data_IF_078012090230
#
_entry.id   IF_078012090230
#
_cell.length_a   1.000
_cell.length_b   1.000
_cell.length_c   1.000
_cell.angle_alpha   90.00
_cell.angle_beta   90.00
_cell.angle_gamma   90.00
#
_symmetry.space_group_name_H-M   'P 1'
#
loop_
_entity.id
_entity.type
_entity.pdbx_description
1 polymer ?
2 non-polymer ?
3 water ?
#
# COMPACT_ATOMS: atom_id res chain seq x y z
N UNK A 1 41.18 50.34 -33.45
CA UNK A 1 40.30 49.22 -33.14
C UNK A 1 39.28 49.62 -32.08
N UNK A 2 39.11 50.94 -31.89
CA UNK A 2 38.29 51.39 -30.78
C UNK A 2 36.82 51.36 -31.13
N UNK A 3 36.47 51.04 -32.37
CA UNK A 3 35.07 50.96 -32.73
C UNK A 3 34.48 49.59 -32.40
N UNK A 4 35.25 48.53 -32.65
CA UNK A 4 34.86 47.22 -32.13
C UNK A 4 34.91 47.20 -30.61
N UNK A 5 35.88 47.90 -30.03
CA UNK A 5 35.93 48.03 -28.57
C UNK A 5 34.62 48.59 -28.03
N UNK A 6 34.13 49.67 -28.65
CA UNK A 6 32.89 50.29 -28.18
C UNK A 6 31.69 49.38 -28.39
N UNK A 7 31.64 48.71 -29.54
CA UNK A 7 30.49 47.86 -29.86
C UNK A 7 30.34 46.72 -28.87
N UNK A 8 31.46 46.10 -28.49
CA UNK A 8 31.41 45.02 -27.51
C UNK A 8 30.89 45.53 -26.17
N UNK A 9 31.33 46.71 -25.74
CA UNK A 9 30.91 47.26 -24.45
C UNK A 9 29.41 47.52 -24.42
N UNK A 10 28.82 47.82 -25.56
CA UNK A 10 27.39 48.10 -25.58
C UNK A 10 26.56 46.82 -25.51
N UNK A 11 26.95 45.79 -26.25
CA UNK A 11 26.23 44.52 -26.19
C UNK A 11 26.38 43.86 -24.83
N UNK A 12 27.48 44.12 -24.14
CA UNK A 12 27.65 43.61 -22.79
C UNK A 12 26.74 44.33 -21.81
N UNK A 13 26.67 45.66 -21.91
CA UNK A 13 25.68 46.42 -21.14
C UNK A 13 24.28 45.87 -21.39
N UNK A 14 23.88 45.79 -22.66
CA UNK A 14 22.56 45.27 -22.99
C UNK A 14 22.37 43.87 -22.42
N UNK A 15 23.39 43.02 -22.56
CA UNK A 15 23.29 41.65 -22.06
C UNK A 15 23.13 41.63 -20.54
N UNK A 16 24.05 42.27 -19.83
CA UNK A 16 23.94 42.35 -18.38
C UNK A 16 22.60 42.93 -17.96
N UNK A 17 22.26 44.13 -18.45
CA UNK A 17 21.05 44.79 -18.00
C UNK A 17 19.80 43.97 -18.29
N UNK A 18 19.81 43.19 -19.37
CA UNK A 18 18.63 42.40 -19.69
C UNK A 18 18.50 41.22 -18.73
N UNK A 19 19.56 40.43 -18.59
CA UNK A 19 19.51 39.29 -17.68
C UNK A 19 19.14 39.71 -16.27
N UNK A 20 19.57 40.90 -15.84
CA UNK A 20 19.23 41.36 -14.51
C UNK A 20 17.76 41.71 -14.38
N UNK A 21 17.17 42.29 -15.43
CA UNK A 21 15.74 42.56 -15.36
C UNK A 21 14.93 41.27 -15.36
N UNK A 22 15.37 40.28 -16.14
CA UNK A 22 14.70 38.98 -16.13
C UNK A 22 14.65 38.42 -14.72
N UNK A 23 15.81 38.33 -14.07
CA UNK A 23 15.89 37.68 -12.78
C UNK A 23 15.04 38.42 -11.74
N UNK A 24 15.10 39.75 -11.73
CA UNK A 24 14.32 40.51 -10.76
C UNK A 24 12.83 40.17 -10.87
N UNK A 25 12.34 40.03 -12.10
CA UNK A 25 10.92 39.73 -12.27
C UNK A 25 10.59 38.27 -12.04
N UNK A 26 11.55 37.38 -12.24
CA UNK A 26 11.34 35.98 -11.85
C UNK A 26 11.31 35.84 -10.33
N UNK A 27 12.24 36.52 -9.64
CA UNK A 27 12.21 36.52 -8.18
C UNK A 27 10.86 36.99 -7.66
N UNK A 28 10.36 38.09 -8.23
CA UNK A 28 9.05 38.59 -7.83
C UNK A 28 7.96 37.58 -8.16
N UNK A 29 8.07 36.93 -9.32
CA UNK A 29 7.16 35.83 -9.64
C UNK A 29 7.21 34.74 -8.58
N UNK A 30 8.42 34.25 -8.30
CA UNK A 30 8.57 33.14 -7.35
C UNK A 30 7.95 33.48 -6.00
N UNK A 31 8.25 34.66 -5.47
CA UNK A 31 7.71 35.04 -4.17
C UNK A 31 6.19 35.03 -4.18
N UNK A 32 5.58 35.40 -5.30
CA UNK A 32 4.13 35.41 -5.38
C UNK A 32 3.57 34.00 -5.31
N UNK A 33 4.08 33.09 -6.13
CA UNK A 33 3.63 31.71 -6.08
C UNK A 33 3.83 31.13 -4.69
N UNK A 34 4.89 31.55 -4.01
CA UNK A 34 5.15 31.05 -2.67
C UNK A 34 4.01 31.38 -1.73
N UNK A 35 3.62 32.65 -1.68
CA UNK A 35 2.47 33.02 -0.87
C UNK A 35 1.20 32.43 -1.43
N UNK A 36 1.11 32.25 -2.74
CA UNK A 36 -0.02 31.53 -3.32
C UNK A 36 -0.13 30.13 -2.74
N UNK A 37 1.01 29.47 -2.57
CA UNK A 37 0.99 28.12 -2.01
C UNK A 37 0.54 28.14 -0.56
N UNK A 38 1.15 29.00 0.25
CA UNK A 38 0.78 29.04 1.65
C UNK A 38 -0.67 29.45 1.85
N UNK A 39 -1.27 30.12 0.87
CA UNK A 39 -2.70 30.41 0.92
C UNK A 39 -3.51 29.21 0.48
N UNK A 40 -3.09 28.58 -0.62
CA UNK A 40 -3.79 27.39 -1.10
C UNK A 40 -3.75 26.28 -0.08
N UNK A 41 -2.60 26.15 0.61
CA UNK A 41 -2.43 25.10 1.62
C UNK A 41 -3.42 25.25 2.77
N UNK A 42 -3.61 26.47 3.25
CA UNK A 42 -4.55 26.69 4.34
C UNK A 42 -5.99 26.51 3.88
N UNK A 43 -6.32 27.05 2.72
CA UNK A 43 -7.68 26.94 2.20
C UNK A 43 -8.05 25.49 1.91
N UNK A 44 -7.06 24.67 1.54
CA UNK A 44 -7.29 23.26 1.28
C UNK A 44 -7.59 22.49 2.55
N UNK A 45 -7.26 23.04 3.71
CA UNK A 45 -7.44 22.36 4.97
C UNK A 45 -8.63 22.88 5.75
N UNK A 46 -9.14 24.06 5.39
CA UNK A 46 -10.31 24.62 6.05
C UNK A 46 -11.48 23.63 6.19
N UNK A 47 -11.92 22.96 5.11
CA UNK A 47 -13.01 21.98 5.31
C UNK A 47 -12.62 20.81 6.19
N UNK A 48 -11.35 20.35 6.13
CA UNK A 48 -10.91 19.29 7.01
C UNK A 48 -11.05 19.69 8.47
N UNK A 49 -10.57 20.89 8.81
CA UNK A 49 -10.68 21.35 10.18
C UNK A 49 -12.12 21.54 10.57
N UNK A 50 -12.94 22.04 9.65
CA UNK A 50 -14.37 22.16 9.91
C UNK A 50 -14.96 20.84 10.37
N UNK A 51 -14.56 19.74 9.73
CA UNK A 51 -15.10 18.44 10.11
C UNK A 51 -14.65 18.05 11.51
N UNK A 52 -13.35 18.19 11.77
CA UNK A 52 -12.82 17.98 13.12
C UNK A 52 -13.72 18.64 14.16
N UNK A 53 -13.95 19.93 13.96
CA UNK A 53 -14.79 20.67 14.90
C UNK A 53 -16.20 20.11 14.94
N UNK A 54 -16.79 19.89 13.76
CA UNK A 54 -18.20 19.54 13.72
C UNK A 54 -18.44 18.13 14.26
N UNK A 55 -17.52 17.21 13.99
CA UNK A 55 -17.69 15.83 14.47
C UNK A 55 -17.66 15.75 15.98
N UNK A 56 -16.89 16.61 16.64
CA UNK A 56 -16.85 16.59 18.09
C UNK A 56 -18.25 16.74 18.67
N UNK A 57 -19.02 17.69 18.15
CA UNK A 57 -20.32 17.99 18.75
C UNK A 57 -21.42 17.05 18.30
N UNK A 58 -21.31 16.48 17.10
CA UNK A 58 -22.46 15.85 16.46
C UNK A 58 -22.38 14.35 16.34
N UNK A 59 -21.24 13.73 16.65
CA UNK A 59 -21.06 12.33 16.37
C UNK A 59 -20.78 11.55 17.64
N UNK A 60 -21.17 10.27 17.63
CA UNK A 60 -21.00 9.40 18.77
C UNK A 60 -19.53 9.27 19.11
N UNK A 61 -19.22 9.38 20.40
CA UNK A 61 -17.83 9.35 20.86
C UNK A 61 -17.11 8.11 20.35
N UNK A 62 -17.74 6.94 20.51
CA UNK A 62 -17.10 5.67 20.17
C UNK A 62 -16.78 5.53 18.69
N UNK A 63 -17.35 6.37 17.83
CA UNK A 63 -17.12 6.29 16.40
C UNK A 63 -16.25 7.39 15.84
N UNK A 64 -16.06 8.48 16.58
CA UNK A 64 -15.37 9.64 16.02
C UNK A 64 -13.89 9.37 15.77
N UNK A 65 -13.30 8.45 16.54
CA UNK A 65 -11.93 8.05 16.26
C UNK A 65 -11.80 7.51 14.84
N UNK A 66 -12.76 6.69 14.43
CA UNK A 66 -12.76 6.20 13.05
C UNK A 66 -12.80 7.34 12.05
N UNK A 67 -13.64 8.34 12.30
CA UNK A 67 -13.70 9.49 11.41
C UNK A 67 -12.37 10.22 11.36
N UNK A 68 -11.83 10.57 12.53
CA UNK A 68 -10.55 11.28 12.59
C UNK A 68 -9.46 10.54 11.83
N UNK A 69 -9.49 9.21 11.82
CA UNK A 69 -8.53 8.46 11.03
C UNK A 69 -8.67 8.80 9.56
N UNK A 70 -9.90 8.74 9.05
CA UNK A 70 -10.14 9.08 7.66
C UNK A 70 -9.73 10.52 7.36
N UNK A 71 -10.05 11.44 8.27
CA UNK A 71 -9.62 12.83 8.12
C UNK A 71 -8.11 12.90 7.96
N UNK A 72 -7.38 12.16 8.79
CA UNK A 72 -5.93 12.15 8.66
C UNK A 72 -5.48 11.63 7.31
N UNK A 73 -6.15 10.58 6.82
CA UNK A 73 -5.81 10.05 5.51
C UNK A 73 -5.91 11.12 4.44
N UNK A 74 -6.89 12.01 4.59
CA UNK A 74 -7.04 13.09 3.62
C UNK A 74 -5.96 14.15 3.82
N UNK A 75 -5.72 14.54 5.07
CA UNK A 75 -4.64 15.46 5.34
C UNK A 75 -3.34 15.02 4.70
N UNK A 76 -3.05 13.71 4.74
CA UNK A 76 -1.84 13.19 4.12
C UNK A 76 -1.82 13.51 2.63
N UNK A 77 -2.97 13.42 1.98
CA UNK A 77 -3.03 13.68 0.55
C UNK A 77 -2.72 15.15 0.26
N UNK A 78 -3.40 16.06 0.97
CA UNK A 78 -3.09 17.47 0.85
C UNK A 78 -1.63 17.72 1.15
N UNK A 79 -1.12 17.08 2.20
CA UNK A 79 0.27 17.23 2.57
C UNK A 79 1.19 16.92 1.39
N UNK A 80 0.97 15.78 0.73
CA UNK A 80 1.83 15.42 -0.38
C UNK A 80 1.66 16.39 -1.54
N UNK A 81 0.43 16.82 -1.81
CA UNK A 81 0.20 17.75 -2.89
C UNK A 81 0.95 19.06 -2.66
N UNK A 82 0.94 19.54 -1.41
CA UNK A 82 1.60 20.80 -1.10
C UNK A 82 3.12 20.67 -1.11
N UNK A 83 3.64 19.68 -0.39
CA UNK A 83 5.09 19.54 -0.30
C UNK A 83 5.71 19.38 -1.68
N UNK A 84 5.08 18.58 -2.55
CA UNK A 84 5.57 18.45 -3.91
C UNK A 84 5.54 19.80 -4.62
N UNK A 85 4.43 20.53 -4.45
CA UNK A 85 4.40 21.90 -4.92
C UNK A 85 5.50 22.72 -4.28
N UNK A 86 5.72 22.55 -2.97
CA UNK A 86 6.81 23.26 -2.31
C UNK A 86 8.15 22.96 -2.97
N UNK A 87 8.37 21.70 -3.32
CA UNK A 87 9.65 21.32 -3.89
C UNK A 87 9.80 21.86 -5.30
N UNK A 88 8.70 21.98 -6.04
CA UNK A 88 8.77 22.65 -7.33
C UNK A 88 9.25 24.09 -7.18
N UNK A 89 8.71 24.81 -6.19
CA UNK A 89 9.12 26.19 -5.98
C UNK A 89 10.56 26.28 -5.54
N UNK A 90 11.01 25.32 -4.73
CA UNK A 90 12.41 25.32 -4.34
C UNK A 90 13.32 25.09 -5.54
N UNK A 91 12.84 24.35 -6.54
CA UNK A 91 13.65 24.13 -7.73
C UNK A 91 13.81 25.41 -8.53
N UNK A 92 12.73 26.17 -8.66
CA UNK A 92 12.80 27.47 -9.32
C UNK A 92 13.79 28.40 -8.62
N UNK A 93 13.78 28.39 -7.28
CA UNK A 93 14.65 29.28 -6.54
C UNK A 93 16.12 29.01 -6.84
N UNK A 94 16.50 27.74 -6.96
CA UNK A 94 17.89 27.44 -7.31
C UNK A 94 18.22 27.83 -8.73
N UNK A 95 17.27 27.62 -9.66
CA UNK A 95 17.49 28.01 -11.04
C UNK A 95 17.88 29.48 -11.14
N UNK A 96 17.14 30.35 -10.46
CA UNK A 96 17.44 31.77 -10.48
C UNK A 96 18.81 32.02 -9.85
N UNK A 97 19.02 31.46 -8.65
CA UNK A 97 20.30 31.60 -7.99
C UNK A 97 21.43 31.09 -8.87
N UNK A 98 21.16 30.07 -9.68
CA UNK A 98 22.16 29.62 -10.64
C UNK A 98 22.48 30.72 -11.64
N UNK A 99 21.46 31.25 -12.31
CA UNK A 99 21.66 32.31 -13.27
C UNK A 99 22.38 33.49 -12.65
N UNK A 100 22.11 33.78 -11.38
CA UNK A 100 22.82 34.85 -10.70
C UNK A 100 24.29 34.53 -10.55
N UNK A 101 24.61 33.30 -10.15
CA UNK A 101 26.01 32.96 -9.92
C UNK A 101 26.79 32.95 -11.22
N UNK A 102 26.18 32.45 -12.30
CA UNK A 102 26.82 32.48 -13.61
C UNK A 102 27.18 33.89 -14.02
N UNK A 103 26.35 34.87 -13.65
CA UNK A 103 26.64 36.25 -13.99
C UNK A 103 27.68 36.85 -13.07
N UNK A 104 27.82 36.35 -11.84
CA UNK A 104 28.73 37.01 -10.91
C UNK A 104 30.17 36.53 -11.06
N UNK A 105 30.38 35.24 -11.27
CA UNK A 105 31.73 34.70 -11.19
C UNK A 105 32.51 34.87 -12.50
N UNK A 106 31.82 35.06 -13.63
CA UNK A 106 32.53 35.46 -14.84
C UNK A 106 33.08 36.88 -14.71
N UNK A 107 32.33 37.78 -14.06
CA UNK A 107 32.78 39.14 -13.83
C UNK A 107 33.83 39.19 -12.73
N UNK A 108 33.39 39.27 -11.48
CA UNK A 108 34.26 39.18 -10.30
C UNK A 108 35.30 40.29 -10.29
N UNK A 109 35.02 41.39 -10.98
CA UNK A 109 35.94 42.52 -11.03
C UNK A 109 35.67 43.56 -9.95
N UNK A 110 34.66 43.34 -9.10
CA UNK A 110 34.33 44.24 -7.99
C UNK A 110 34.13 45.68 -8.45
N UNK B 7 22.77 7.63 -50.64
CA UNK B 7 22.62 6.68 -49.56
C UNK B 7 21.80 7.26 -48.40
N UNK B 8 20.54 7.57 -48.68
CA UNK B 8 19.64 8.20 -47.74
C UNK B 8 18.77 7.22 -46.98
N UNK B 9 18.15 6.26 -47.68
CA UNK B 9 17.32 5.26 -47.02
C UNK B 9 18.09 4.50 -45.95
N UNK B 10 19.39 4.30 -46.19
CA UNK B 10 20.23 3.60 -45.22
C UNK B 10 20.08 4.21 -43.83
N UNK B 11 20.11 5.53 -43.75
CA UNK B 11 19.84 6.23 -42.50
C UNK B 11 18.36 6.55 -42.35
N UNK B 12 17.81 7.31 -43.32
CA UNK B 12 16.46 7.85 -43.19
C UNK B 12 15.41 6.75 -42.97
N UNK B 13 15.48 5.66 -43.73
CA UNK B 13 14.51 4.59 -43.52
C UNK B 13 14.74 3.88 -42.19
N UNK B 14 16.01 3.64 -41.84
CA UNK B 14 16.29 2.97 -40.57
C UNK B 14 16.09 3.90 -39.38
N UNK B 15 16.43 5.18 -39.53
CA UNK B 15 16.20 6.14 -38.45
C UNK B 15 14.71 6.35 -38.21
N UNK B 16 13.92 6.39 -39.28
CA UNK B 16 12.49 6.69 -39.16
C UNK B 16 11.74 5.52 -38.54
N UNK B 17 12.09 4.29 -38.91
CA UNK B 17 11.46 3.12 -38.30
C UNK B 17 11.73 3.03 -36.81
N UNK B 18 12.78 3.70 -36.31
CA UNK B 18 13.11 3.65 -34.91
C UNK B 18 12.46 4.80 -34.14
N UNK B 19 12.55 6.02 -34.66
CA UNK B 19 11.80 7.11 -34.06
C UNK B 19 10.31 6.83 -34.07
N UNK B 20 9.82 6.11 -35.09
CA UNK B 20 8.43 5.70 -35.12
C UNK B 20 8.09 4.77 -33.95
N UNK B 21 8.82 3.65 -33.84
CA UNK B 21 8.59 2.73 -32.74
C UNK B 21 8.75 3.41 -31.39
N UNK B 22 9.70 4.35 -31.27
CA UNK B 22 9.82 5.14 -30.05
C UNK B 22 8.51 5.85 -29.75
N UNK B 23 7.86 6.40 -30.78
CA UNK B 23 6.56 7.01 -30.59
C UNK B 23 5.55 5.98 -30.09
N UNK B 24 5.58 4.78 -30.68
CA UNK B 24 4.59 3.77 -30.30
C UNK B 24 4.81 3.28 -28.87
N UNK B 25 6.04 3.37 -28.36
CA UNK B 25 6.21 3.00 -26.96
C UNK B 25 5.74 4.11 -26.03
N UNK B 26 6.02 5.36 -26.37
CA UNK B 26 5.51 6.47 -25.58
C UNK B 26 3.99 6.48 -25.58
N UNK B 27 3.38 6.05 -26.69
CA UNK B 27 1.92 5.94 -26.74
C UNK B 27 1.42 4.91 -25.73
N UNK B 28 2.06 3.74 -25.68
CA UNK B 28 1.72 2.75 -24.68
C UNK B 28 1.97 3.28 -23.28
N UNK B 29 3.17 3.81 -23.05
CA UNK B 29 3.50 4.40 -21.76
C UNK B 29 2.49 5.45 -21.32
N UNK B 30 1.89 6.17 -22.26
CA UNK B 30 0.87 7.14 -21.89
C UNK B 30 -0.44 6.45 -21.53
N UNK B 31 -0.85 5.45 -22.31
CA UNK B 31 -2.06 4.71 -21.96
C UNK B 31 -1.95 4.10 -20.57
N UNK B 32 -0.74 3.87 -20.08
CA UNK B 32 -0.55 3.30 -18.75
C UNK B 32 -0.64 4.37 -17.68
N UNK B 33 -0.10 5.55 -17.95
CA UNK B 33 -0.24 6.66 -17.01
C UNK B 33 -1.70 7.08 -16.88
N UNK B 34 -2.50 6.86 -17.93
CA UNK B 34 -3.93 7.09 -17.82
C UNK B 34 -4.57 6.18 -16.79
N UNK B 35 -4.27 4.87 -16.87
CA UNK B 35 -4.79 3.94 -15.88
C UNK B 35 -4.32 4.31 -14.48
N UNK B 36 -3.06 4.72 -14.35
CA UNK B 36 -2.53 5.05 -13.03
C UNK B 36 -3.27 6.23 -12.43
N UNK B 37 -3.59 7.24 -13.23
CA UNK B 37 -4.36 8.37 -12.70
C UNK B 37 -5.72 7.91 -12.19
N UNK B 38 -6.38 7.03 -12.93
CA UNK B 38 -7.71 6.59 -12.53
C UNK B 38 -7.65 5.83 -11.22
N UNK B 39 -6.71 4.90 -11.11
CA UNK B 39 -6.49 4.20 -9.85
C UNK B 39 -6.16 5.18 -8.73
N UNK B 40 -5.26 6.13 -9.02
CA UNK B 40 -4.94 7.17 -8.04
C UNK B 40 -6.17 8.00 -7.69
N UNK B 41 -6.99 8.28 -8.69
CA UNK B 41 -8.20 9.06 -8.46
C UNK B 41 -9.17 8.28 -7.58
N UNK B 42 -9.32 6.99 -7.84
CA UNK B 42 -10.11 6.13 -6.96
C UNK B 42 -9.58 6.17 -5.53
N UNK B 43 -8.29 5.81 -5.36
CA UNK B 43 -7.72 5.71 -4.01
C UNK B 43 -7.85 7.01 -3.25
N UNK B 44 -7.62 8.13 -3.93
CA UNK B 44 -7.70 9.43 -3.28
C UNK B 44 -9.10 9.71 -2.76
N UNK B 45 -10.11 9.03 -3.28
CA UNK B 45 -11.49 9.29 -2.87
C UNK B 45 -11.99 8.32 -1.82
N UNK B 46 -11.25 7.25 -1.54
CA UNK B 46 -11.72 6.23 -0.63
C UNK B 46 -12.03 6.77 0.77
N UNK B 47 -11.10 7.47 1.44
CA UNK B 47 -11.46 7.98 2.78
C UNK B 47 -12.60 8.98 2.75
N UNK B 48 -12.72 9.79 1.70
CA UNK B 48 -13.86 10.71 1.61
C UNK B 48 -15.16 9.95 1.59
N UNK B 49 -15.24 8.92 0.74
CA UNK B 49 -16.41 8.07 0.69
C UNK B 49 -16.64 7.36 2.02
N UNK B 50 -15.56 6.87 2.63
CA UNK B 50 -15.66 6.31 3.98
C UNK B 50 -16.38 7.28 4.91
N UNK B 51 -15.98 8.55 4.88
CA UNK B 51 -16.58 9.53 5.77
C UNK B 51 -18.05 9.71 5.47
N UNK B 52 -18.44 9.54 4.20
CA UNK B 52 -19.85 9.62 3.86
C UNK B 52 -20.65 8.54 4.53
N UNK B 53 -20.19 7.29 4.43
CA UNK B 53 -20.90 6.17 5.03
C UNK B 53 -20.90 6.30 6.54
N UNK B 54 -19.72 6.49 7.14
CA UNK B 54 -19.61 6.49 8.59
C UNK B 54 -20.43 7.60 9.21
N UNK B 55 -20.53 8.75 8.55
CA UNK B 55 -21.34 9.84 9.09
C UNK B 55 -22.81 9.45 9.17
N UNK B 56 -23.28 8.61 8.26
CA UNK B 56 -24.69 8.24 8.29
C UNK B 56 -25.04 7.59 9.61
N UNK B 57 -24.17 6.71 10.10
CA UNK B 57 -24.48 5.92 11.29
C UNK B 57 -24.26 6.69 12.58
N UNK B 58 -23.24 7.55 12.62
CA UNK B 58 -22.74 8.03 13.89
C UNK B 58 -23.18 9.44 14.25
N UNK B 59 -23.67 10.23 13.31
CA UNK B 59 -23.79 11.65 13.55
C UNK B 59 -25.23 12.13 13.46
N UNK B 60 -25.50 13.20 14.20
CA UNK B 60 -26.82 13.79 14.28
C UNK B 60 -27.34 14.08 12.88
N UNK B 61 -28.57 13.68 12.62
CA UNK B 61 -29.10 13.85 11.27
C UNK B 61 -29.27 15.33 10.94
N UNK B 62 -29.59 16.16 11.94
CA UNK B 62 -29.78 17.58 11.71
C UNK B 62 -28.46 18.33 11.54
N UNK B 63 -27.34 17.71 11.87
CA UNK B 63 -26.04 18.29 11.64
C UNK B 63 -25.32 17.65 10.47
N UNK B 64 -25.85 16.55 9.93
CA UNK B 64 -25.10 15.79 8.96
C UNK B 64 -24.99 16.50 7.61
N UNK B 65 -25.91 17.41 7.32
CA UNK B 65 -25.85 18.10 6.04
C UNK B 65 -24.70 19.09 6.00
N UNK B 66 -24.49 19.82 7.09
CA UNK B 66 -23.29 20.63 7.22
C UNK B 66 -22.04 19.78 7.04
N UNK B 67 -22.07 18.53 7.49
CA UNK B 67 -20.95 17.63 7.29
C UNK B 67 -20.78 17.31 5.82
N UNK B 68 -21.87 16.94 5.15
CA UNK B 68 -21.81 16.58 3.74
C UNK B 68 -21.32 17.75 2.90
N UNK B 69 -21.66 18.98 3.28
CA UNK B 69 -21.16 20.14 2.57
C UNK B 69 -19.64 20.20 2.61
N UNK B 70 -19.06 20.06 3.81
CA UNK B 70 -17.61 19.98 3.91
C UNK B 70 -17.07 18.86 3.05
N UNK B 71 -17.69 17.68 3.14
CA UNK B 71 -17.24 16.53 2.33
C UNK B 71 -17.23 16.90 0.86
N UNK B 72 -18.29 17.58 0.40
CA UNK B 72 -18.32 18.04 -0.97
C UNK B 72 -17.20 19.02 -1.27
N UNK B 73 -16.94 19.95 -0.35
CA UNK B 73 -15.81 20.86 -0.54
C UNK B 73 -14.53 20.10 -0.79
N UNK B 74 -14.29 19.04 -0.02
CA UNK B 74 -13.09 18.23 -0.26
C UNK B 74 -13.22 17.47 -1.58
N UNK B 75 -14.44 17.10 -1.95
CA UNK B 75 -14.63 16.51 -3.27
C UNK B 75 -14.09 17.38 -4.37
N UNK B 76 -14.38 18.69 -4.30
CA UNK B 76 -13.96 19.60 -5.37
C UNK B 76 -12.44 19.68 -5.47
N UNK B 77 -11.77 19.89 -4.35
CA UNK B 77 -10.31 19.97 -4.35
C UNK B 77 -9.70 18.76 -5.04
N UNK B 78 -10.15 17.57 -4.67
CA UNK B 78 -9.69 16.35 -5.33
C UNK B 78 -10.08 16.38 -6.79
N UNK B 79 -11.30 16.83 -7.08
CA UNK B 79 -11.77 16.87 -8.45
C UNK B 79 -10.90 17.78 -9.30
N UNK B 80 -10.49 18.92 -8.73
CA UNK B 80 -9.61 19.83 -9.46
C UNK B 80 -8.22 19.22 -9.64
N UNK B 81 -7.74 18.48 -8.65
CA UNK B 81 -6.41 17.91 -8.70
C UNK B 81 -6.31 16.82 -9.77
N UNK B 82 -7.35 16.00 -9.90
CA UNK B 82 -7.30 14.89 -10.85
C UNK B 82 -7.57 15.34 -12.28
N UNK B 83 -8.49 16.28 -12.46
CA UNK B 83 -8.75 16.80 -13.80
C UNK B 83 -7.54 17.57 -14.32
N UNK B 84 -6.89 18.33 -13.44
CA UNK B 84 -5.66 19.02 -13.83
C UNK B 84 -4.64 18.03 -14.36
N UNK B 85 -4.40 16.97 -13.60
CA UNK B 85 -3.55 15.89 -14.09
C UNK B 85 -4.07 15.37 -15.42
N UNK B 86 -5.35 14.99 -15.46
CA UNK B 86 -5.94 14.52 -16.72
C UNK B 86 -5.60 15.44 -17.88
N UNK B 87 -5.63 16.76 -17.64
CA UNK B 87 -5.29 17.70 -18.70
C UNK B 87 -3.82 17.61 -19.09
N UNK B 88 -2.93 17.46 -18.12
CA UNK B 88 -1.53 17.27 -18.44
C UNK B 88 -1.35 16.10 -19.41
N UNK B 89 -1.92 14.94 -19.06
CA UNK B 89 -1.82 13.77 -19.92
C UNK B 89 -2.48 13.96 -21.28
N UNK B 90 -3.47 14.84 -21.37
CA UNK B 90 -4.06 15.12 -22.67
C UNK B 90 -3.12 15.96 -23.53
N UNK B 91 -2.42 16.91 -22.91
CA UNK B 91 -1.38 17.64 -23.61
C UNK B 91 -0.32 16.69 -24.15
N UNK B 92 0.17 15.80 -23.30
CA UNK B 92 1.13 14.78 -23.74
C UNK B 92 0.57 13.97 -24.91
N UNK B 93 -0.72 13.67 -24.89
CA UNK B 93 -1.28 12.86 -25.96
C UNK B 93 -1.27 13.61 -27.28
N UNK B 94 -1.35 14.94 -27.23
CA UNK B 94 -1.21 15.71 -28.46
C UNK B 94 0.22 15.75 -28.94
N UNK B 95 1.16 16.02 -28.04
CA UNK B 95 2.57 16.07 -28.41
C UNK B 95 3.01 14.80 -29.12
N UNK B 96 2.66 13.64 -28.56
CA UNK B 96 3.01 12.37 -29.20
C UNK B 96 2.37 12.29 -30.58
N UNK B 97 1.07 12.57 -30.66
CA UNK B 97 0.38 12.46 -31.93
C UNK B 97 0.99 13.39 -32.96
N UNK B 98 1.28 14.63 -32.55
CA UNK B 98 2.03 15.54 -33.42
C UNK B 98 3.30 14.89 -33.93
N UNK B 99 4.15 14.43 -33.03
CA UNK B 99 5.38 13.78 -33.45
C UNK B 99 5.12 12.61 -34.39
N UNK B 100 4.01 11.88 -34.22
CA UNK B 100 3.75 10.75 -35.10
C UNK B 100 3.52 11.22 -36.53
N UNK B 101 2.64 12.21 -36.70
CA UNK B 101 2.28 12.68 -38.04
C UNK B 101 3.50 13.23 -38.77
N UNK B 102 4.27 14.08 -38.08
CA UNK B 102 5.55 14.55 -38.54
C UNK B 102 6.33 13.44 -39.21
N UNK B 103 6.63 12.41 -38.42
CA UNK B 103 7.39 11.26 -38.90
C UNK B 103 6.67 10.52 -40.02
N UNK B 104 5.33 10.47 -39.98
CA UNK B 104 4.58 9.95 -41.14
C UNK B 104 4.95 10.76 -42.36
N UNK B 105 4.81 12.08 -42.27
CA UNK B 105 5.11 12.96 -43.39
C UNK B 105 6.58 12.89 -43.78
N UNK B 106 7.46 12.58 -42.83
CA UNK B 106 8.85 12.37 -43.21
C UNK B 106 9.00 11.11 -44.06
N UNK B 107 8.29 10.04 -43.70
CA UNK B 107 8.44 8.78 -44.45
C UNK B 107 7.91 8.91 -45.87
N UNK B 108 6.78 9.60 -46.06
CA UNK B 108 6.22 9.74 -47.41
C UNK B 108 7.14 10.53 -48.33
N UNK B 109 7.83 11.55 -47.80
CA UNK B 109 8.78 12.28 -48.62
C UNK B 109 10.09 11.52 -48.79
N UNK B 110 10.48 10.69 -47.82
CA UNK B 110 11.69 9.89 -47.99
C UNK B 110 11.55 8.93 -49.16
N UNK B 111 10.35 8.36 -49.35
CA UNK B 111 10.09 7.53 -50.53
C UNK B 111 10.45 8.30 -51.80
N UNK B 112 10.05 9.57 -51.84
CA UNK B 112 10.38 10.41 -52.98
C UNK B 112 11.89 10.59 -53.13
N UNK B 113 12.61 10.64 -52.01
CA UNK B 113 14.05 10.83 -52.09
C UNK B 113 14.74 9.57 -52.61
N UNK B 114 14.23 8.39 -52.24
CA UNK B 114 14.83 7.16 -52.71
C UNK B 114 14.62 6.99 -54.22
N UNK B 115 13.62 7.67 -54.78
CA UNK B 115 13.25 7.56 -56.20
C UNK B 115 14.44 7.51 -57.17
N UNK C 1 -14.71 -35.92 61.47
CA UNK C 1 -14.74 -35.28 60.17
C UNK C 1 -13.44 -35.53 59.42
N UNK C 2 -12.62 -36.44 59.95
CA UNK C 2 -11.29 -36.65 59.39
C UNK C 2 -11.34 -37.36 58.04
N UNK C 3 -12.45 -38.02 57.74
CA UNK C 3 -12.63 -38.58 56.40
C UNK C 3 -12.64 -37.47 55.35
N UNK C 4 -13.64 -36.59 55.43
CA UNK C 4 -13.75 -35.50 54.47
C UNK C 4 -12.46 -34.67 54.40
N UNK C 5 -11.76 -34.54 55.53
CA UNK C 5 -10.43 -33.94 55.49
C UNK C 5 -9.49 -34.75 54.58
N UNK C 6 -9.47 -36.07 54.74
CA UNK C 6 -8.53 -36.88 53.99
C UNK C 6 -8.83 -36.87 52.49
N UNK C 7 -10.11 -36.93 52.10
CA UNK C 7 -10.47 -36.93 50.67
C UNK C 7 -9.96 -35.67 50.00
N UNK C 8 -10.33 -34.52 50.56
CA UNK C 8 -9.90 -33.22 50.05
C UNK C 8 -8.40 -33.21 49.79
N UNK C 9 -7.62 -33.79 50.70
CA UNK C 9 -6.18 -33.80 50.55
C UNK C 9 -5.75 -34.64 49.35
N UNK C 10 -6.48 -35.70 49.05
CA UNK C 10 -6.12 -36.52 47.89
C UNK C 10 -6.43 -35.81 46.59
N UNK C 11 -7.66 -35.30 46.45
CA UNK C 11 -8.06 -34.59 45.25
C UNK C 11 -7.24 -33.30 45.05
N UNK C 12 -6.68 -32.75 46.11
CA UNK C 12 -5.78 -31.62 45.94
C UNK C 12 -4.42 -32.08 45.44
N UNK C 13 -3.87 -33.13 46.04
CA UNK C 13 -2.62 -33.70 45.54
C UNK C 13 -2.76 -34.20 44.11
N UNK C 14 -3.97 -34.65 43.74
CA UNK C 14 -4.21 -35.08 42.38
C UNK C 14 -4.32 -33.89 41.43
N UNK C 15 -5.20 -32.93 41.75
CA UNK C 15 -5.35 -31.75 40.90
C UNK C 15 -4.01 -31.05 40.69
N UNK C 16 -3.14 -31.08 41.69
CA UNK C 16 -1.91 -30.31 41.62
C UNK C 16 -0.83 -31.05 40.85
N UNK C 17 -0.73 -32.37 41.04
CA UNK C 17 0.25 -33.13 40.26
C UNK C 17 -0.09 -33.14 38.78
N UNK C 18 -1.39 -33.15 38.45
CA UNK C 18 -1.79 -33.18 37.05
C UNK C 18 -1.44 -31.88 36.34
N UNK C 19 -1.94 -30.75 36.85
CA UNK C 19 -1.65 -29.45 36.25
C UNK C 19 -0.16 -29.27 36.03
N UNK C 20 0.65 -29.67 37.01
CA UNK C 20 2.10 -29.62 36.87
C UNK C 20 2.57 -30.42 35.66
N UNK C 21 2.14 -31.69 35.59
CA UNK C 21 2.56 -32.53 34.48
C UNK C 21 2.21 -31.89 33.14
N UNK C 22 1.01 -31.31 33.07
CA UNK C 22 0.58 -30.58 31.88
C UNK C 22 1.60 -29.48 31.55
N UNK C 23 1.93 -28.66 32.54
CA UNK C 23 2.80 -27.52 32.28
C UNK C 23 4.21 -27.99 31.94
N UNK C 24 4.73 -29.00 32.62
CA UNK C 24 6.05 -29.48 32.27
C UNK C 24 6.12 -29.94 30.82
N UNK C 25 5.03 -30.47 30.27
CA UNK C 25 5.09 -30.93 28.89
C UNK C 25 4.80 -29.80 27.90
N UNK C 26 3.86 -28.92 28.24
CA UNK C 26 3.63 -27.75 27.43
C UNK C 26 4.89 -26.91 27.29
N UNK C 27 5.62 -26.73 28.39
CA UNK C 27 6.91 -26.06 28.31
C UNK C 27 7.83 -26.75 27.32
N UNK C 28 7.90 -28.08 27.40
CA UNK C 28 8.78 -28.82 26.49
C UNK C 28 8.34 -28.66 25.04
N UNK C 29 7.02 -28.74 24.80
CA UNK C 29 6.53 -28.53 23.43
C UNK C 29 6.85 -27.13 22.94
N UNK C 30 6.64 -26.13 23.79
CA UNK C 30 6.91 -24.75 23.40
C UNK C 30 8.36 -24.59 22.96
N UNK C 31 9.31 -25.05 23.79
CA UNK C 31 10.72 -24.93 23.45
C UNK C 31 11.02 -25.55 22.09
N UNK C 32 10.40 -26.69 21.81
CA UNK C 32 10.63 -27.36 20.53
C UNK C 32 10.19 -26.48 19.38
N UNK C 33 8.93 -26.03 19.42
CA UNK C 33 8.41 -25.14 18.39
C UNK C 33 9.33 -23.94 18.20
N UNK C 34 9.87 -23.42 19.30
CA UNK C 34 10.78 -22.29 19.23
C UNK C 34 12.00 -22.61 18.35
N UNK C 35 12.62 -23.75 18.57
CA UNK C 35 13.74 -24.13 17.73
C UNK C 35 13.30 -24.45 16.32
N UNK C 36 12.11 -25.07 16.17
CA UNK C 36 11.55 -25.29 14.85
C UNK C 36 11.42 -23.99 14.09
N UNK C 37 10.93 -22.95 14.76
CA UNK C 37 10.73 -21.68 14.10
C UNK C 37 12.05 -21.11 13.61
N UNK C 38 13.10 -21.17 14.44
CA UNK C 38 14.37 -20.65 13.98
C UNK C 38 14.90 -21.45 12.80
N UNK C 39 14.79 -22.78 12.88
CA UNK C 39 15.19 -23.61 11.74
C UNK C 39 14.38 -23.27 10.50
N UNK C 40 13.06 -23.09 10.65
CA UNK C 40 12.24 -22.71 9.51
C UNK C 40 12.65 -21.34 8.98
N UNK C 41 13.02 -20.43 9.88
CA UNK C 41 13.45 -19.09 9.49
C UNK C 41 14.66 -19.15 8.58
N UNK C 42 15.69 -19.88 9.00
CA UNK C 42 16.92 -19.95 8.23
C UNK C 42 16.70 -20.66 6.90
N UNK C 43 15.97 -21.77 6.92
CA UNK C 43 15.69 -22.50 5.69
C UNK C 43 14.96 -21.62 4.69
N UNK C 44 14.11 -20.73 5.17
CA UNK C 44 13.36 -19.84 4.30
C UNK C 44 14.29 -18.92 3.53
N UNK C 45 15.19 -18.24 4.24
CA UNK C 45 16.08 -17.28 3.62
C UNK C 45 17.19 -17.94 2.82
N UNK C 46 17.37 -19.25 2.96
CA UNK C 46 18.44 -19.93 2.25
C UNK C 46 18.37 -19.71 0.75
N UNK C 47 17.25 -19.95 0.05
CA UNK C 47 17.23 -19.63 -1.38
C UNK C 47 17.44 -18.16 -1.67
N UNK C 48 16.84 -17.27 -0.87
CA UNK C 48 17.08 -15.85 -1.03
C UNK C 48 18.55 -15.53 -1.04
N UNK C 49 19.27 -15.99 -0.01
CA UNK C 49 20.70 -15.73 0.07
C UNK C 49 21.41 -16.31 -1.14
N UNK C 50 20.98 -17.49 -1.59
CA UNK C 50 21.60 -18.10 -2.76
C UNK C 50 21.51 -17.19 -3.97
N UNK C 51 20.38 -16.52 -4.16
CA UNK C 51 20.23 -15.64 -5.31
C UNK C 51 21.21 -14.49 -5.23
N UNK C 52 21.24 -13.80 -4.08
CA UNK C 52 22.26 -12.78 -3.83
C UNK C 52 23.62 -13.22 -4.30
N UNK C 53 24.08 -14.37 -3.81
CA UNK C 53 25.39 -14.87 -4.17
C UNK C 53 25.52 -15.06 -5.67
N UNK C 54 24.52 -15.68 -6.29
CA UNK C 54 24.63 -16.02 -7.70
C UNK C 54 24.58 -14.77 -8.58
N UNK C 55 23.71 -13.83 -8.24
CA UNK C 55 23.57 -12.64 -9.07
C UNK C 55 24.85 -11.84 -9.14
N UNK C 56 25.61 -11.80 -8.03
CA UNK C 56 26.88 -11.09 -8.05
C UNK C 56 27.74 -11.54 -9.20
N UNK C 57 27.84 -12.86 -9.40
CA UNK C 57 28.71 -13.38 -10.45
C UNK C 57 28.06 -13.39 -11.83
N UNK C 58 26.75 -13.55 -11.91
CA UNK C 58 26.11 -13.85 -13.18
C UNK C 58 25.34 -12.70 -13.79
N UNK C 59 25.11 -11.62 -13.07
CA UNK C 59 24.19 -10.60 -13.54
C UNK C 59 24.88 -9.26 -13.66
N UNK C 60 24.45 -8.52 -14.68
CA UNK C 60 25.09 -7.27 -15.05
C UNK C 60 25.08 -6.30 -13.86
N UNK C 61 26.15 -5.51 -13.76
CA UNK C 61 26.33 -4.63 -12.62
C UNK C 61 25.17 -3.64 -12.49
N UNK C 62 24.88 -2.93 -13.58
CA UNK C 62 23.90 -1.85 -13.56
C UNK C 62 22.48 -2.31 -13.27
N UNK C 63 22.22 -3.63 -13.29
CA UNK C 63 20.88 -4.14 -13.07
C UNK C 63 20.71 -4.87 -11.74
N UNK C 64 21.79 -5.29 -11.10
CA UNK C 64 21.67 -6.11 -9.90
C UNK C 64 21.06 -5.35 -8.74
N UNK C 65 21.13 -4.02 -8.75
CA UNK C 65 20.45 -3.25 -7.72
C UNK C 65 18.94 -3.47 -7.79
N UNK C 66 18.39 -3.51 -9.00
CA UNK C 66 16.97 -3.78 -9.16
C UNK C 66 16.60 -5.15 -8.60
N UNK C 67 17.36 -6.17 -9.00
CA UNK C 67 17.18 -7.50 -8.44
C UNK C 67 17.21 -7.45 -6.92
N UNK C 68 18.30 -6.90 -6.36
CA UNK C 68 18.44 -6.80 -4.92
C UNK C 68 17.26 -6.08 -4.28
N UNK C 69 16.53 -5.27 -5.04
CA UNK C 69 15.35 -4.63 -4.48
C UNK C 69 14.25 -5.66 -4.26
N UNK C 70 13.88 -6.40 -5.32
CA UNK C 70 12.84 -7.41 -5.19
C UNK C 70 13.20 -8.43 -4.12
N UNK C 71 14.46 -8.85 -4.09
CA UNK C 71 14.92 -9.77 -3.04
C UNK C 71 14.54 -9.25 -1.67
N UNK C 72 14.82 -7.97 -1.43
CA UNK C 72 14.47 -7.39 -0.15
C UNK C 72 12.98 -7.43 0.10
N UNK C 73 12.18 -7.14 -0.92
CA UNK C 73 10.74 -7.21 -0.79
C UNK C 73 10.31 -8.58 -0.26
N UNK C 74 10.93 -9.63 -0.76
CA UNK C 74 10.58 -10.97 -0.35
C UNK C 74 11.05 -11.23 1.08
N UNK C 75 12.28 -10.85 1.40
CA UNK C 75 12.72 -10.94 2.78
C UNK C 75 11.75 -10.28 3.73
N UNK C 76 11.19 -9.13 3.34
CA UNK C 76 10.16 -8.52 4.16
C UNK C 76 8.96 -9.44 4.30
N UNK C 77 8.62 -10.15 3.23
CA UNK C 77 7.52 -11.10 3.31
C UNK C 77 7.85 -12.23 4.26
N UNK C 78 9.05 -12.79 4.14
CA UNK C 78 9.50 -13.77 5.11
C UNK C 78 9.53 -13.16 6.50
N UNK C 79 9.91 -11.88 6.58
CA UNK C 79 9.95 -11.19 7.87
C UNK C 79 8.59 -11.17 8.54
N UNK C 80 7.54 -10.87 7.78
CA UNK C 80 6.21 -10.83 8.36
C UNK C 80 5.81 -12.18 8.92
N UNK C 81 6.00 -13.23 8.12
CA UNK C 81 5.60 -14.58 8.56
C UNK C 81 6.41 -15.03 9.77
N UNK C 82 7.70 -14.66 9.83
CA UNK C 82 8.55 -15.09 10.93
C UNK C 82 8.12 -14.46 12.24
N UNK C 83 8.09 -13.13 12.30
CA UNK C 83 7.73 -12.47 13.54
C UNK C 83 6.30 -12.82 13.97
N UNK C 84 5.42 -13.07 13.01
CA UNK C 84 4.06 -13.50 13.34
C UNK C 84 4.10 -14.75 14.19
N UNK C 85 4.71 -15.81 13.66
CA UNK C 85 4.84 -17.04 14.40
C UNK C 85 5.61 -16.82 15.69
N UNK C 86 6.54 -15.87 15.71
CA UNK C 86 7.23 -15.53 16.94
C UNK C 86 6.26 -14.96 17.96
N UNK C 87 5.32 -14.12 17.51
CA UNK C 87 4.38 -13.54 18.44
C UNK C 87 3.40 -14.58 18.95
N UNK C 88 2.93 -15.47 18.08
CA UNK C 88 2.10 -16.57 18.53
C UNK C 88 2.81 -17.39 19.59
N UNK C 89 4.07 -17.75 19.33
CA UNK C 89 4.83 -18.51 20.31
C UNK C 89 5.02 -17.73 21.60
N UNK C 90 5.18 -16.41 21.50
CA UNK C 90 5.32 -15.63 22.72
C UNK C 90 4.00 -15.54 23.47
N UNK C 91 2.89 -15.64 22.75
CA UNK C 91 1.59 -15.64 23.42
C UNK C 91 1.37 -16.93 24.18
N UNK C 92 1.77 -18.06 23.58
CA UNK C 92 1.73 -19.34 24.29
C UNK C 92 2.49 -19.26 25.59
N UNK C 93 3.73 -18.76 25.55
CA UNK C 93 4.53 -18.62 26.76
C UNK C 93 3.78 -17.87 27.85
N UNK C 94 3.05 -16.82 27.47
CA UNK C 94 2.29 -16.08 28.46
C UNK C 94 1.20 -16.92 29.11
N UNK C 95 0.55 -17.77 28.32
CA UNK C 95 -0.50 -18.64 28.87
C UNK C 95 0.07 -19.57 29.92
N UNK C 96 1.16 -20.26 29.59
CA UNK C 96 1.81 -21.17 30.54
C UNK C 96 2.14 -20.45 31.83
N UNK C 97 2.86 -19.34 31.73
CA UNK C 97 3.29 -18.64 32.94
C UNK C 97 2.10 -18.17 33.75
N UNK C 98 0.98 -17.87 33.09
CA UNK C 98 -0.23 -17.49 33.81
C UNK C 98 -0.73 -18.64 34.67
N UNK C 99 -0.90 -19.82 34.08
CA UNK C 99 -1.32 -20.99 34.82
C UNK C 99 -0.42 -21.24 36.02
N UNK C 100 0.89 -21.08 35.83
CA UNK C 100 1.83 -21.16 36.94
C UNK C 100 1.43 -20.21 38.06
N UNK C 101 1.42 -18.91 37.76
CA UNK C 101 1.12 -17.91 38.77
C UNK C 101 -0.23 -18.17 39.42
N UNK C 102 -1.17 -18.72 38.66
CA UNK C 102 -2.45 -19.13 39.23
C UNK C 102 -2.25 -20.09 40.39
N UNK C 103 -1.42 -21.10 40.19
CA UNK C 103 -1.23 -22.11 41.22
C UNK C 103 -0.43 -21.54 42.39
N UNK C 104 0.73 -20.96 42.09
CA UNK C 104 1.60 -20.49 43.17
C UNK C 104 0.90 -19.47 44.04
N UNK C 105 0.16 -18.55 43.44
CA UNK C 105 -0.47 -17.48 44.21
C UNK C 105 -1.81 -17.88 44.79
N UNK C 106 -2.22 -19.13 44.62
CA UNK C 106 -3.28 -19.68 45.47
C UNK C 106 -2.69 -20.36 46.70
N UNK C 107 -1.49 -20.95 46.57
CA UNK C 107 -0.88 -21.66 47.69
C UNK C 107 -0.03 -20.72 48.56
N UNK C 108 1.05 -20.16 47.99
CA UNK C 108 1.84 -19.11 48.63
C UNK C 108 2.50 -19.59 49.92
N UNK C 109 2.99 -20.82 49.91
CA UNK C 109 3.54 -21.40 51.13
C UNK C 109 5.05 -21.21 51.14
N UNK C 110 5.59 -20.92 52.32
CA UNK C 110 7.00 -20.68 52.53
C UNK C 110 7.93 -21.68 51.85
N UNK D 7 -45.33 -18.00 23.86
CA UNK D 7 -44.55 -18.69 24.88
C UNK D 7 -43.14 -19.00 24.38
N UNK D 8 -43.03 -20.04 23.56
CA UNK D 8 -41.74 -20.41 22.99
C UNK D 8 -41.39 -19.52 21.79
N UNK D 9 -42.30 -19.43 20.81
CA UNK D 9 -42.10 -18.51 19.70
C UNK D 9 -42.01 -17.07 20.18
N UNK D 10 -42.50 -16.79 21.40
CA UNK D 10 -42.43 -15.46 21.99
C UNK D 10 -41.06 -14.83 21.79
N UNK D 11 -40.01 -15.60 22.05
CA UNK D 11 -38.63 -15.13 21.94
C UNK D 11 -37.73 -16.08 21.18
N UNK D 12 -37.87 -17.39 21.38
CA UNK D 12 -36.95 -18.35 20.75
C UNK D 12 -37.06 -18.32 19.23
N UNK D 13 -38.24 -18.01 18.69
CA UNK D 13 -38.37 -17.84 17.24
C UNK D 13 -37.67 -16.56 16.78
N UNK D 14 -37.82 -15.48 17.56
CA UNK D 14 -37.10 -14.25 17.25
C UNK D 14 -35.59 -14.41 17.51
N UNK D 15 -35.22 -15.25 18.47
CA UNK D 15 -33.80 -15.54 18.71
C UNK D 15 -33.18 -16.24 17.51
N UNK D 16 -33.89 -17.20 16.93
CA UNK D 16 -33.35 -17.97 15.80
C UNK D 16 -33.17 -17.08 14.57
N UNK D 17 -34.23 -16.36 14.19
CA UNK D 17 -34.15 -15.44 13.05
C UNK D 17 -32.91 -14.57 13.12
N UNK D 18 -32.52 -14.16 14.33
CA UNK D 18 -31.30 -13.37 14.53
C UNK D 18 -30.06 -14.22 14.30
N UNK D 19 -29.98 -15.37 14.98
CA UNK D 19 -28.81 -16.24 14.84
C UNK D 19 -28.60 -16.68 13.40
N UNK D 20 -29.67 -16.84 12.63
CA UNK D 20 -29.51 -17.15 11.21
C UNK D 20 -28.90 -15.98 10.45
N UNK D 21 -29.43 -14.78 10.66
CA UNK D 21 -28.87 -13.61 10.00
C UNK D 21 -27.44 -13.33 10.47
N UNK D 22 -27.14 -13.61 11.73
CA UNK D 22 -25.75 -13.51 12.18
C UNK D 22 -24.87 -14.45 11.36
N UNK D 23 -25.40 -15.61 10.99
CA UNK D 23 -24.60 -16.57 10.25
C UNK D 23 -24.48 -16.17 8.79
N UNK D 24 -25.51 -15.55 8.22
CA UNK D 24 -25.38 -15.12 6.84
C UNK D 24 -24.33 -14.03 6.71
N UNK D 25 -24.08 -13.28 7.78
CA UNK D 25 -23.03 -12.28 7.75
C UNK D 25 -21.66 -12.90 7.96
N UNK D 26 -21.57 -13.91 8.82
CA UNK D 26 -20.33 -14.66 8.93
C UNK D 26 -19.94 -15.25 7.58
N UNK D 27 -20.92 -15.67 6.78
CA UNK D 27 -20.64 -16.23 5.46
C UNK D 27 -20.14 -15.16 4.51
N UNK D 28 -20.81 -14.01 4.48
CA UNK D 28 -20.35 -12.92 3.62
C UNK D 28 -18.93 -12.51 3.99
N UNK D 29 -18.63 -12.51 5.29
CA UNK D 29 -17.30 -12.12 5.74
C UNK D 29 -16.25 -13.16 5.35
N UNK D 30 -16.64 -14.42 5.30
CA UNK D 30 -15.71 -15.44 4.84
C UNK D 30 -15.38 -15.24 3.37
N UNK D 31 -16.41 -15.02 2.54
CA UNK D 31 -16.18 -14.79 1.12
C UNK D 31 -15.26 -13.60 0.91
N UNK D 32 -15.36 -12.58 1.75
CA UNK D 32 -14.46 -11.44 1.66
C UNK D 32 -13.03 -11.86 1.95
N UNK D 33 -12.80 -12.37 3.16
CA UNK D 33 -11.48 -12.88 3.53
C UNK D 33 -10.96 -13.90 2.55
N UNK D 34 -11.84 -14.53 1.76
CA UNK D 34 -11.40 -15.33 0.64
C UNK D 34 -10.80 -14.45 -0.45
N UNK D 35 -11.49 -13.36 -0.82
CA UNK D 35 -10.95 -12.45 -1.83
C UNK D 35 -9.71 -11.75 -1.33
N UNK D 36 -9.66 -11.44 -0.04
CA UNK D 36 -8.45 -10.85 0.53
C UNK D 36 -7.26 -11.79 0.42
N UNK D 37 -7.49 -13.10 0.51
CA UNK D 37 -6.39 -14.03 0.37
C UNK D 37 -5.87 -14.06 -1.07
N UNK D 38 -6.77 -14.15 -2.04
CA UNK D 38 -6.34 -14.18 -3.43
C UNK D 38 -5.52 -12.94 -3.76
N UNK D 39 -6.02 -11.77 -3.38
CA UNK D 39 -5.26 -10.53 -3.57
C UNK D 39 -3.91 -10.63 -2.88
N UNK D 40 -3.90 -11.07 -1.63
CA UNK D 40 -2.66 -11.17 -0.87
C UNK D 40 -1.73 -12.23 -1.44
N UNK D 41 -2.29 -13.25 -2.09
CA UNK D 41 -1.48 -14.26 -2.75
C UNK D 41 -0.75 -13.69 -3.95
N UNK D 42 -1.46 -12.93 -4.77
CA UNK D 42 -0.84 -12.31 -5.94
C UNK D 42 0.27 -11.34 -5.54
N UNK D 43 -0.03 -10.38 -4.67
CA UNK D 43 0.97 -9.42 -4.24
C UNK D 43 2.18 -10.12 -3.66
N UNK D 44 1.96 -11.19 -2.90
CA UNK D 44 3.07 -11.95 -2.34
C UNK D 44 3.93 -12.56 -3.43
N UNK D 45 3.39 -12.79 -4.62
CA UNK D 45 4.15 -13.37 -5.70
C UNK D 45 4.80 -12.35 -6.61
N UNK D 46 4.28 -11.13 -6.63
CA UNK D 46 4.73 -10.12 -7.60
C UNK D 46 6.24 -9.91 -7.63
N UNK D 47 6.91 -9.65 -6.50
CA UNK D 47 8.38 -9.49 -6.58
C UNK D 47 9.09 -10.74 -7.09
N UNK D 48 8.55 -11.93 -6.82
CA UNK D 48 9.13 -13.14 -7.39
C UNK D 48 9.00 -13.15 -8.90
N UNK D 49 7.84 -12.76 -9.40
CA UNK D 49 7.65 -12.68 -10.85
C UNK D 49 8.60 -11.66 -11.46
N UNK D 50 8.77 -10.51 -10.80
CA UNK D 50 9.70 -9.50 -11.28
C UNK D 50 11.09 -10.08 -11.50
N UNK D 51 11.53 -10.95 -10.60
CA UNK D 51 12.87 -11.52 -10.72
C UNK D 51 12.99 -12.41 -11.94
N UNK D 52 11.97 -13.20 -12.21
CA UNK D 52 11.94 -14.03 -13.41
C UNK D 52 12.19 -13.20 -14.66
N UNK D 53 11.42 -12.13 -14.83
CA UNK D 53 11.57 -11.27 -15.99
C UNK D 53 12.95 -10.65 -16.04
N UNK D 54 13.37 -10.04 -14.92
CA UNK D 54 14.60 -9.26 -14.91
C UNK D 54 15.82 -10.13 -15.16
N UNK D 55 15.82 -11.35 -14.63
CA UNK D 55 16.98 -12.21 -14.82
C UNK D 55 17.14 -12.61 -16.28
N UNK D 56 16.04 -12.73 -17.02
CA UNK D 56 16.16 -13.02 -18.44
C UNK D 56 17.03 -11.96 -19.12
N UNK D 57 16.83 -10.70 -18.75
CA UNK D 57 17.53 -9.59 -19.41
C UNK D 57 18.97 -9.46 -18.95
N UNK D 58 19.23 -9.65 -17.66
CA UNK D 58 20.47 -9.20 -17.06
C UNK D 58 21.45 -10.32 -16.75
N UNK D 59 21.04 -11.58 -16.75
CA UNK D 59 21.89 -12.62 -16.20
C UNK D 59 22.30 -13.63 -17.25
N UNK D 60 23.52 -14.15 -17.06
CA UNK D 60 24.10 -15.14 -17.97
C UNK D 60 23.10 -16.24 -18.26
N UNK D 61 23.07 -16.65 -19.52
CA UNK D 61 22.12 -17.69 -19.91
C UNK D 61 22.47 -19.02 -19.26
N UNK D 62 23.75 -19.37 -19.23
CA UNK D 62 24.19 -20.64 -18.67
C UNK D 62 24.14 -20.68 -17.15
N UNK D 63 23.82 -19.57 -16.51
CA UNK D 63 23.67 -19.54 -15.07
C UNK D 63 22.23 -19.32 -14.65
N UNK D 64 21.34 -19.00 -15.58
CA UNK D 64 20.00 -18.62 -15.20
C UNK D 64 19.15 -19.80 -14.77
N UNK D 65 19.42 -21.00 -15.31
CA UNK D 65 18.72 -22.18 -14.82
C UNK D 65 18.93 -22.33 -13.32
N UNK D 66 20.15 -22.11 -12.84
CA UNK D 66 20.40 -22.14 -11.41
C UNK D 66 19.53 -21.12 -10.69
N UNK D 67 19.44 -19.91 -11.26
CA UNK D 67 18.61 -18.87 -10.67
C UNK D 67 17.15 -19.28 -10.60
N UNK D 68 16.63 -19.83 -11.69
CA UNK D 68 15.23 -20.23 -11.71
C UNK D 68 14.93 -21.32 -10.70
N UNK D 69 15.90 -22.17 -10.40
CA UNK D 69 15.69 -23.17 -9.37
C UNK D 69 15.42 -22.52 -8.03
N UNK D 70 16.23 -21.53 -7.65
CA UNK D 70 16.02 -20.82 -6.38
C UNK D 70 14.69 -20.08 -6.36
N UNK D 71 14.24 -19.59 -7.52
CA UNK D 71 12.93 -18.94 -7.57
C UNK D 71 11.82 -19.95 -7.35
N UNK D 72 11.94 -21.12 -7.98
CA UNK D 72 10.99 -22.19 -7.71
C UNK D 72 10.89 -22.50 -6.23
N UNK D 73 12.04 -22.64 -5.57
CA UNK D 73 12.04 -22.89 -4.13
C UNK D 73 11.21 -21.85 -3.39
N UNK D 74 11.36 -20.59 -3.76
CA UNK D 74 10.59 -19.54 -3.10
C UNK D 74 9.13 -19.64 -3.48
N UNK D 75 8.85 -19.83 -4.78
CA UNK D 75 7.48 -20.08 -5.18
C UNK D 75 6.84 -21.20 -4.37
N UNK D 76 7.63 -22.20 -4.01
CA UNK D 76 7.09 -23.28 -3.18
C UNK D 76 6.81 -22.80 -1.76
N UNK D 77 7.65 -21.91 -1.24
CA UNK D 77 7.44 -21.39 0.10
C UNK D 77 6.15 -20.59 0.17
N UNK D 78 5.95 -19.68 -0.80
CA UNK D 78 4.73 -18.90 -0.83
C UNK D 78 3.53 -19.81 -1.03
N UNK D 79 3.73 -20.91 -1.75
CA UNK D 79 2.64 -21.85 -2.03
C UNK D 79 2.07 -22.41 -0.73
N UNK D 80 2.92 -23.04 0.07
CA UNK D 80 2.48 -23.61 1.34
C UNK D 80 1.81 -22.56 2.20
N UNK D 81 2.45 -21.40 2.32
CA UNK D 81 1.89 -20.31 3.09
C UNK D 81 0.48 -19.95 2.63
N UNK D 82 0.22 -20.02 1.33
CA UNK D 82 -1.07 -19.58 0.83
C UNK D 82 -2.12 -20.66 0.94
N UNK D 83 -1.75 -21.92 0.68
CA UNK D 83 -2.70 -23.01 0.80
C UNK D 83 -3.09 -23.24 2.25
N UNK D 84 -2.13 -23.16 3.16
CA UNK D 84 -2.43 -23.24 4.58
C UNK D 84 -3.46 -22.18 4.97
N UNK D 85 -3.25 -20.95 4.52
CA UNK D 85 -4.25 -19.93 4.76
C UNK D 85 -5.57 -20.29 4.08
N UNK D 86 -5.50 -20.89 2.90
CA UNK D 86 -6.71 -21.34 2.24
C UNK D 86 -7.40 -22.41 3.06
N UNK D 87 -6.63 -23.40 3.51
CA UNK D 87 -7.21 -24.49 4.27
C UNK D 87 -7.87 -23.99 5.54
N UNK D 88 -7.21 -23.06 6.23
CA UNK D 88 -7.83 -22.46 7.41
C UNK D 88 -9.20 -21.91 7.09
N UNK D 89 -9.32 -21.23 5.94
CA UNK D 89 -10.59 -20.61 5.56
C UNK D 89 -11.64 -21.66 5.21
N UNK D 90 -11.21 -22.81 4.68
CA UNK D 90 -12.15 -23.88 4.41
C UNK D 90 -12.70 -24.47 5.72
N UNK D 91 -11.83 -24.63 6.71
CA UNK D 91 -12.27 -25.07 8.03
C UNK D 91 -13.32 -24.12 8.59
N UNK D 92 -13.01 -22.82 8.58
CA UNK D 92 -13.99 -21.82 8.97
C UNK D 92 -15.30 -21.99 8.23
N UNK D 93 -15.23 -22.33 6.94
CA UNK D 93 -16.44 -22.47 6.15
C UNK D 93 -17.27 -23.66 6.62
N UNK D 94 -16.62 -24.75 7.03
CA UNK D 94 -17.37 -25.85 7.58
C UNK D 94 -18.10 -25.48 8.86
N UNK D 95 -17.41 -24.76 9.75
CA UNK D 95 -18.01 -24.38 11.02
C UNK D 95 -19.25 -23.52 10.82
N UNK D 96 -19.20 -22.60 9.85
CA UNK D 96 -20.37 -21.78 9.55
C UNK D 96 -21.49 -22.64 9.00
N UNK D 97 -21.16 -23.48 8.02
CA UNK D 97 -22.18 -24.32 7.40
C UNK D 97 -22.79 -25.27 8.41
N UNK D 98 -21.97 -25.85 9.27
CA UNK D 98 -22.49 -26.65 10.37
C UNK D 98 -23.50 -25.87 11.20
N UNK D 99 -23.03 -24.80 11.86
CA UNK D 99 -23.89 -24.00 12.72
C UNK D 99 -25.13 -23.53 11.97
N UNK D 100 -25.03 -23.32 10.66
CA UNK D 100 -26.20 -22.97 9.88
C UNK D 100 -27.19 -24.14 9.83
N UNK D 101 -26.69 -25.36 9.67
CA UNK D 101 -27.59 -26.51 9.65
C UNK D 101 -28.20 -26.76 11.02
N UNK D 102 -27.38 -26.63 12.06
CA UNK D 102 -27.89 -26.74 13.42
C UNK D 102 -29.11 -25.85 13.61
N UNK D 103 -29.00 -24.58 13.24
CA UNK D 103 -30.13 -23.67 13.37
C UNK D 103 -31.24 -23.96 12.38
N UNK D 104 -30.94 -24.62 11.26
CA UNK D 104 -32.01 -24.97 10.32
C UNK D 104 -32.98 -25.95 10.96
N UNK D 105 -32.47 -27.07 11.47
CA UNK D 105 -33.32 -28.06 12.13
C UNK D 105 -34.00 -27.46 13.35
N UNK D 106 -33.29 -26.61 14.09
CA UNK D 106 -33.81 -26.09 15.35
C UNK D 106 -35.04 -25.23 15.13
N UNK D 107 -35.04 -24.43 14.06
CA UNK D 107 -36.25 -23.69 13.70
C UNK D 107 -37.40 -24.65 13.38
N UNK D 108 -37.12 -25.67 12.56
CA UNK D 108 -38.16 -26.63 12.20
C UNK D 108 -38.76 -27.30 13.44
N UNK D 109 -37.91 -27.74 14.36
CA UNK D 109 -38.41 -28.28 15.62
C UNK D 109 -39.27 -27.26 16.35
N UNK D 110 -38.85 -25.99 16.34
CA UNK D 110 -39.64 -24.95 17.02
C UNK D 110 -41.01 -24.80 16.39
N UNK D 111 -41.10 -24.93 15.07
CA UNK D 111 -42.41 -24.96 14.43
C UNK D 111 -43.20 -26.17 14.88
N UNK D 112 -42.52 -27.28 15.13
CA UNK D 112 -43.21 -28.49 15.52
C UNK D 112 -43.67 -28.42 16.97
N UNK D 113 -42.85 -27.84 17.84
CA UNK D 113 -43.23 -27.72 19.24
C UNK D 113 -44.32 -26.68 19.43
N UNK D 114 -44.25 -25.57 18.68
CA UNK D 114 -45.29 -24.55 18.75
C UNK D 114 -46.60 -25.03 18.14
N UNK D 115 -46.56 -26.10 17.35
CA UNK D 115 -47.79 -26.67 16.80
C UNK D 115 -48.77 -27.05 17.91
N UNK D 116 -48.25 -27.55 19.03
CA UNK D 116 -49.06 -28.01 20.16
C UNK D 116 -49.98 -26.91 20.67
#
# INVERSE_FOLDING_TARGET
MIEERLEALQSESHRLENALSIIEEERKQLKLKEAELQEEYQNSLRPLQQLQYLTLSACEEEKRQELMYEIGQIGDLIEDWATDKREALKREEGRIEDKQNELFYKRQKLILEVEEQKKDKESTDG
MIEERLEALQSESHRLENALSIIEEERKQLKLKEAELQEEYQNSLRPLQQLQYLTLSACEEEKRQELMYEIGQIGDLIEDWATDKREALKREEGRIEDKQNELFYKRQKLILEVEEQKKDKESTDG
MIEERLEALQSESHRLENALSIIEEERKQLKLKEAELQEEYQNSLRPLQQLQYLTLSACEEEKRQELMYEIGQIGDLIEDWATDKREALKREEGRIEDKQNELFYKRQKLILEVEEQKKDKESTDG
MIEERLEALQSESHRLENALSIIEEERKQLKLKEAELQEEYQNSLRPLQQLQYLTLSACEEEKRQELMYEIGQIGDLIEDWATDKREALKREEGRIEDKQNELFYKRQKLILEVEEQKKDKESTDG
#
